data_IF_452927967830
#
_entry.id   IF_452927967830
#
_cell.length_a   1.000
_cell.length_b   1.000
_cell.length_c   1.000
_cell.angle_alpha   90.00
_cell.angle_beta   90.00
_cell.angle_gamma   90.00
#
_symmetry.space_group_name_H-M   'P 1'
#
loop_
_entity.id
_entity.type
_entity.pdbx_description
1 polymer ?
#
# COMPACT_ATOMS: atom_id res chain seq x y z
N UNK A 1 -4.83 -4.73 -17.18
CA UNK A 1 -4.14 -4.60 -16.25
C UNK A 1 -3.43 -6.30 -16.10
N UNK A 2 -2.38 -6.17 -17.52
CA UNK A 2 -1.63 -7.40 -17.43
C UNK A 2 -0.31 -7.65 -16.28
N UNK A 3 -0.02 -5.93 -15.81
CA UNK A 3 1.08 -5.72 -14.67
C UNK A 3 0.78 -6.26 -13.65
N UNK A 4 -0.70 -6.23 -13.37
CA UNK A 4 -0.99 -6.43 -12.04
C UNK A 4 -0.62 -7.89 -11.40
N UNK A 5 -0.18 -8.01 -10.04
CA UNK A 5 -0.19 -9.56 -9.44
C UNK A 5 -2.00 -10.21 -9.75
N UNK A 6 -1.36 -11.41 -9.91
CA UNK A 6 -2.66 -12.12 -9.66
C UNK A 6 -3.61 -11.75 -8.58
N UNK A 7 -3.40 -11.61 -7.40
CA UNK A 7 -4.16 -11.72 -5.87
C UNK A 7 -4.72 -10.45 -6.45
N UNK A 8 -4.27 -9.16 -7.37
CA UNK A 8 -5.19 -8.09 -7.58
C UNK A 8 -6.21 -8.11 -8.74
N UNK A 9 -6.33 -8.87 -9.44
CA UNK A 9 -7.10 -9.22 -10.75
C UNK A 9 -8.36 -9.33 -10.48
N UNK A 10 -9.36 -8.90 -11.59
CA UNK A 10 -10.90 -8.81 -11.18
C UNK A 10 -11.66 -9.47 -10.44
N UNK A 11 -10.71 -11.56 -10.59
CA UNK A 11 -11.74 -12.39 -9.81
C UNK A 11 -11.82 -12.27 -8.25
N UNK A 12 -10.53 -11.13 -7.99
CA UNK A 12 -10.43 -11.00 -6.12
C UNK A 12 -11.13 -9.69 -5.87
N UNK A 13 -11.67 -8.70 -6.78
CA UNK A 13 -12.41 -7.74 -6.59
C UNK A 13 -11.80 -7.13 -5.30
N UNK A 14 -11.17 -6.03 -5.30
CA UNK A 14 -11.32 -4.48 -4.31
C UNK A 14 -12.94 -4.19 -4.18
N UNK A 15 -13.60 -4.20 -2.96
CA UNK A 15 -14.86 -3.54 -2.81
C UNK A 15 -14.59 -2.28 -2.28
N UNK A 16 -14.74 -1.24 -3.00
CA UNK A 16 -14.85 0.02 -2.45
C UNK A 16 -16.10 0.29 -1.69
N UNK A 17 -15.72 1.04 0.08
CA UNK A 17 -16.82 0.86 0.68
C UNK A 17 -16.76 2.11 1.08
N UNK A 18 -16.37 3.38 0.27
CA UNK A 18 -16.27 4.83 0.92
C UNK A 18 -15.18 5.34 1.66
N UNK A 19 -15.74 6.43 1.97
CA UNK A 19 -14.47 7.02 2.63
C UNK A 19 -15.44 7.97 3.98
N UNK A 20 -14.45 8.25 5.16
CA UNK A 20 -15.24 8.74 6.00
C UNK A 20 -13.83 10.50 6.28
N UNK A 21 -14.27 11.38 6.60
CA UNK A 21 -13.28 12.54 7.08
C UNK A 21 -13.12 12.52 8.67
N UNK A 22 -11.99 12.86 8.83
CA UNK A 22 -11.52 13.15 9.98
C UNK A 22 -11.68 14.50 10.68
N UNK A 23 -11.73 15.17 11.83
CA UNK A 23 -11.76 16.53 12.30
C UNK A 23 -11.39 17.45 11.52
N UNK A 24 -10.46 16.71 10.44
CA UNK A 24 -9.50 18.06 9.62
C UNK A 24 -9.61 17.58 8.25
N UNK A 25 -11.05 17.12 8.51
CA UNK A 25 -11.69 16.53 6.69
C UNK A 25 -10.30 15.84 6.19
N UNK A 26 -9.45 14.95 6.64
CA UNK A 26 -8.86 14.31 5.79
C UNK A 26 -9.37 13.15 5.60
N UNK A 27 -9.52 12.57 4.20
CA UNK A 27 -10.49 11.05 4.17
C UNK A 27 -9.68 10.03 4.81
N UNK A 28 -10.05 8.99 4.93
CA UNK A 28 -9.94 7.41 5.41
C UNK A 28 -10.62 6.52 4.31
N UNK A 29 -10.44 6.22 3.39
CA UNK A 29 -10.76 5.54 2.32
C UNK A 29 -10.58 3.57 2.84
N UNK A 30 -11.86 3.05 2.22
CA UNK A 30 -12.03 2.05 2.95
C UNK A 30 -12.84 0.38 2.05
N UNK A 31 -11.76 0.00 1.98
CA UNK A 31 -11.75 -1.62 1.17
C UNK A 31 -12.04 -2.55 1.84
N UNK A 32 -12.75 -3.16 0.81
CA UNK A 32 -12.84 -4.73 1.57
C UNK A 32 -11.84 -5.89 -0.10
N UNK A 33 -11.03 -6.48 0.36
CA UNK A 33 -10.13 -7.34 -0.97
C UNK A 33 -9.59 -8.58 0.26
N UNK A 34 -10.32 -9.93 -0.53
CA UNK A 34 -9.96 -11.26 0.07
C UNK A 34 -10.16 -11.36 1.43
N UNK A 35 -11.40 -11.09 1.70
CA UNK A 35 -11.52 -10.71 3.60
C UNK A 35 -11.01 -9.92 4.31
N UNK A 36 -10.40 -9.24 3.65
CA UNK A 36 -9.47 -8.17 4.42
C UNK A 36 -10.08 -6.93 4.21
N UNK A 37 -10.57 -6.28 5.41
CA UNK A 37 -10.60 -4.69 5.35
C UNK A 37 -9.64 -3.81 5.24
N UNK A 38 -9.43 -2.70 4.41
CA UNK A 38 -8.25 -1.80 4.42
C UNK A 38 -8.66 -0.66 4.69
N UNK A 39 -7.88 0.31 5.37
CA UNK A 39 -8.38 1.14 5.82
C UNK A 39 -7.07 1.78 5.30
N UNK A 40 -7.19 3.00 3.94
CA UNK A 40 -6.11 3.87 3.57
C UNK A 40 -6.33 5.25 4.13
N UNK A 41 -5.52 5.81 4.88
CA UNK A 41 -5.55 7.20 5.40
C UNK A 41 -4.21 8.03 4.84
N UNK A 42 -4.37 8.42 3.81
CA UNK A 42 -3.22 9.76 3.36
C UNK A 42 -3.22 11.17 4.29
N UNK A 43 -2.33 11.45 4.03
CA UNK A 43 -2.06 12.77 5.16
C UNK A 43 -0.89 13.59 4.40
N UNK A 44 -1.22 14.55 3.92
CA UNK A 44 -0.34 15.62 3.67
C UNK A 44 0.77 16.92 5.14
N UNK A 45 1.72 16.04 5.13
CA UNK A 45 2.64 16.23 6.46
C UNK A 45 3.86 17.22 5.93
N UNK A 46 3.93 17.51 5.47
CA UNK A 46 4.82 19.00 4.44
C UNK A 46 4.34 19.36 2.78
N UNK A 47 4.82 20.35 2.33
CA UNK A 47 4.60 20.55 1.15
C UNK A 47 4.35 19.68 0.22
N UNK A 48 5.60 19.04 0.17
CA UNK A 48 5.88 17.81 -0.52
C UNK A 48 6.52 16.59 0.06
N UNK A 49 5.01 16.16 0.86
CA UNK A 49 5.28 14.87 1.53
C UNK A 49 3.67 14.62 1.71
N UNK A 50 3.95 13.09 1.69
CA UNK A 50 2.81 12.73 1.73
C UNK A 50 3.01 11.65 2.46
N UNK A 51 1.99 11.09 3.80
CA UNK A 51 2.38 9.95 4.83
C UNK A 51 1.20 9.07 4.30
N UNK A 52 0.66 7.67 3.87
CA UNK A 52 -0.37 7.25 4.03
C UNK A 52 0.02 6.22 5.19
N UNK A 53 -1.05 5.54 5.73
CA UNK A 53 -1.24 5.19 7.16
C UNK A 53 -2.54 4.03 6.92
N UNK A 54 -1.36 3.02 6.42
CA UNK A 54 -2.63 1.78 5.85
C UNK A 54 -2.83 0.66 7.18
N UNK A 55 -4.22 0.39 7.43
CA UNK A 55 -4.39 -0.78 8.43
C UNK A 55 -5.03 -2.01 7.53
N UNK A 56 -5.05 -2.96 8.11
CA UNK A 56 -5.36 -3.58 7.43
C UNK A 56 -6.23 -5.01 8.79
N UNK A 57 -7.46 -5.33 8.77
CA UNK A 57 -8.04 -6.09 9.91
C UNK A 57 -8.50 -7.09 9.06
N UNK A 58 -7.92 -8.51 9.93
CA UNK A 58 -8.31 -9.28 8.97
C UNK A 58 -8.95 -10.37 10.19
N UNK A 59 -9.88 -10.99 9.57
CA UNK A 59 -11.18 -12.11 10.01
C UNK A 59 -10.57 -13.31 9.99
N UNK A 60 -9.97 -14.25 11.13
CA UNK A 60 -10.06 -15.91 10.96
C UNK A 60 -8.54 -15.58 9.92
N UNK A 61 -8.21 -16.65 9.32
CA UNK A 61 -7.36 -16.74 8.46
C UNK A 61 -6.37 -15.82 7.18
N UNK A 62 -5.39 -15.51 7.86
CA UNK A 62 -4.85 -14.09 6.87
C UNK A 62 -4.80 -14.73 5.53
N UNK A 63 -5.22 -14.56 4.12
CA UNK A 63 -5.00 -14.64 2.85
C UNK A 63 -3.26 -14.74 2.73
N UNK A 64 -2.77 -15.47 1.92
CA UNK A 64 -1.75 -15.60 1.37
C UNK A 64 -1.33 -15.27 0.16
N UNK A 65 -0.35 -14.81 -0.26
CA UNK A 65 0.04 -13.83 -1.62
C UNK A 65 -0.54 -12.34 -1.88
N UNK A 66 -1.02 -11.97 -1.00
CA UNK A 66 -1.38 -10.70 -0.98
C UNK A 66 -0.67 -9.90 -1.97
N UNK A 67 -0.81 -8.66 -2.61
CA UNK A 67 0.04 -7.73 -3.38
C UNK A 67 -0.12 -6.87 -3.55
N UNK A 68 0.38 -5.68 -3.03
CA UNK A 68 0.07 -4.18 -3.36
C UNK A 68 0.80 -3.80 -3.90
N UNK A 69 0.62 -2.82 -5.24
CA UNK A 69 1.53 -2.65 -6.42
C UNK A 69 1.74 -1.01 -6.18
N UNK A 70 2.56 -0.70 -5.91
CA UNK A 70 3.23 1.00 -5.47
C UNK A 70 3.77 1.66 -6.45
N UNK A 71 4.42 1.08 -7.32
CA UNK A 71 5.07 1.81 -8.37
C UNK A 71 4.76 0.65 -9.85
N UNK A 72 5.54 2.00 -10.95
CA UNK A 72 5.48 1.25 -12.61
C UNK A 72 6.94 0.94 -12.38
N UNK A 73 7.06 0.38 -14.00
CA UNK A 73 8.09 0.19 -14.53
C UNK A 73 9.59 0.96 -14.44
N UNK A 74 9.62 2.02 -14.70
CA UNK A 74 10.25 3.23 -14.42
C UNK A 74 10.81 3.51 -12.35
N UNK A 75 10.18 2.80 -11.95
CA UNK A 75 11.05 2.92 -9.92
C UNK A 75 12.32 1.80 -10.56
N UNK A 76 13.16 2.60 -9.52
CA UNK A 76 14.45 1.94 -9.26
C UNK A 76 14.83 1.71 -7.52
N UNK A 77 15.38 1.29 -7.16
CA UNK A 77 15.25 0.47 -5.74
C UNK A 77 16.78 1.68 -5.27
N UNK A 78 16.60 2.07 -4.02
CA UNK A 78 17.39 3.18 -3.61
C UNK A 78 18.25 2.40 -2.37
N UNK A 79 17.83 1.33 -1.68
CA UNK A 79 17.70 0.81 -0.71
C UNK A 79 16.58 -0.58 -0.28
N UNK A 80 16.70 -1.15 0.37
CA UNK A 80 15.49 -2.27 0.58
C UNK A 80 14.10 -1.74 1.29
N UNK A 81 14.22 -0.64 1.51
CA UNK A 81 13.00 0.07 1.87
C UNK A 81 12.60 1.06 1.58
N UNK A 82 13.85 1.76 0.77
CA UNK A 82 13.59 3.39 -0.24
C UNK A 82 13.81 3.05 -2.04
N UNK A 83 12.73 3.79 -2.48
CA UNK A 83 12.38 3.65 -4.00
C UNK A 83 12.44 4.89 -4.65
N UNK A 84 12.84 4.88 -5.93
CA UNK A 84 12.76 6.44 -6.94
C UNK A 84 11.79 5.59 -7.56
N UNK A 85 10.54 6.53 -7.29
CA UNK A 85 9.37 6.24 -8.45
C UNK A 85 9.25 7.07 -9.66
N UNK A 86 8.66 6.34 -10.59
CA UNK A 86 8.57 7.88 -12.30
C UNK A 86 8.39 9.19 -11.94
N UNK A 87 9.06 10.16 -11.88
CA UNK A 87 8.52 11.53 -11.61
C UNK A 87 9.27 12.00 -10.70
N UNK A 88 10.39 11.81 -10.17
CA UNK A 88 11.17 11.94 -9.04
C UNK A 88 10.45 12.28 -7.99
N UNK A 89 9.48 10.62 -7.56
CA UNK A 89 8.67 10.67 -6.44
C UNK A 89 9.67 9.42 -5.58
N UNK A 90 10.05 9.70 -4.15
CA UNK A 90 10.79 8.89 -3.54
C UNK A 90 9.71 8.36 -2.43
N UNK A 91 9.82 6.99 -2.97
CA UNK A 91 8.99 6.04 -1.33
C UNK A 91 9.58 5.41 -0.82
N UNK A 92 9.12 5.86 0.56
CA UNK A 92 10.03 5.46 1.67
C UNK A 92 8.93 4.33 2.20
N UNK A 93 9.54 3.05 2.59
CA UNK A 93 8.43 2.06 3.36
C UNK A 93 9.06 1.72 4.82
N UNK A 94 8.13 2.09 5.53
CA UNK A 94 8.09 1.78 7.40
C UNK A 94 8.75 0.05 7.85
N UNK A 95 9.43 -0.26 8.46
CA UNK A 95 10.11 -1.58 8.54
C UNK A 95 9.21 -2.10 9.41
N UNK A 96 8.37 -3.11 8.76
CA UNK A 96 7.70 -3.92 9.29
C UNK A 96 8.04 -5.64 9.15
N UNK A 97 7.40 -6.46 9.98
CA UNK A 97 7.91 -8.01 9.65
C UNK A 97 6.62 -8.30 8.79
N UNK A 98 5.59 -7.39 8.56
CA UNK A 98 3.99 -8.02 8.08
C UNK A 98 4.48 -7.26 6.48
N UNK A 99 5.13 -6.81 6.05
CA UNK A 99 5.81 -6.29 4.55
C UNK A 99 7.40 -7.02 4.12
N UNK A 100 6.96 -6.66 2.95
CA UNK A 100 7.90 -6.78 1.93
C UNK A 100 8.27 -6.18 0.49
N UNK A 101 9.09 -5.11 0.52
CA UNK A 101 9.30 -4.71 -0.95
C UNK A 101 10.02 -5.46 -2.26
N UNK A 102 9.59 -5.87 -3.00
CA UNK A 102 9.75 -6.93 -4.02
C UNK A 102 9.90 -5.78 -5.12
N UNK A 103 10.73 -5.16 -5.74
CA UNK A 103 11.48 -4.84 -6.98
C UNK A 103 11.28 -6.10 -8.20
N UNK A 104 10.50 -5.83 -9.04
CA UNK A 104 10.67 -6.67 -10.54
C UNK A 104 10.62 -5.95 -11.60
N UNK A 105 10.74 -6.23 -12.88
CA UNK A 105 10.86 -5.27 -14.17
C UNK A 105 9.72 -4.85 -14.80
N UNK A 106 8.13 -5.52 -13.48
CA UNK A 106 6.73 -4.60 -13.82
C UNK A 106 6.97 -3.61 -12.98
N UNK A 107 7.65 -3.53 -11.88
CA UNK A 107 7.71 -2.24 -10.75
C UNK A 107 7.95 -2.59 -9.73
N UNK A 108 7.35 -1.70 -8.46
CA UNK A 108 7.76 -1.92 -7.07
C UNK A 108 6.40 -2.43 -6.43
N UNK A 109 6.50 -3.47 -5.83
CA UNK A 109 5.37 -3.59 -5.15
C UNK A 109 5.39 -4.45 -3.84
N UNK A 110 4.51 -4.12 -2.95
CA UNK A 110 4.74 -4.45 -1.39
C UNK A 110 3.69 -5.95 -0.97
N UNK A 111 4.37 -6.91 -0.88
CA UNK A 111 4.13 -8.53 -0.03
C UNK A 111 3.47 -8.10 0.75
N UNK A 112 2.37 -8.41 1.73
CA UNK A 112 2.04 -8.33 2.81
C UNK A 112 2.02 -9.75 3.28
N UNK A 113 2.34 -9.86 4.44
CA UNK A 113 2.44 -10.62 4.97
C UNK A 113 1.22 -10.83 6.46
N UNK A 114 0.52 -10.76 6.31
CA UNK A 114 -1.08 -10.25 6.82
C UNK A 114 -0.75 -11.62 7.89
N UNK A 115 -1.33 -11.01 9.28
CA UNK A 115 -1.51 -11.80 10.71
C UNK A 115 -3.13 -11.59 11.18
N UNK A 116 -3.88 -12.55 11.65
CA UNK A 116 -4.86 -12.02 12.02
C UNK A 116 -4.94 -11.45 12.94
N UNK A 117 -5.97 -9.91 13.14
CA UNK A 117 -6.46 -9.05 13.71
C UNK A 117 -6.15 -7.91 13.06
N UNK A 118 -5.41 -6.65 13.84
CA UNK A 118 -4.69 -5.55 13.12
C UNK A 118 -3.68 -5.21 12.63
N UNK A 119 -3.21 -4.87 11.66
CA UNK A 119 -1.95 -4.86 11.02
C UNK A 119 -1.56 -3.43 10.27
N UNK A 120 -0.77 -2.94 11.13
CA UNK A 120 -0.49 -1.42 10.01
C UNK A 120 0.93 -1.45 8.87
N UNK A 121 0.64 -0.38 7.73
CA UNK A 121 1.90 -0.23 7.40
C UNK A 121 2.07 1.10 7.38
N UNK A 122 2.91 1.92 6.92
CA UNK A 122 3.20 3.07 6.57
C UNK A 122 4.53 3.24 5.42
N UNK A 123 3.77 4.35 4.44
CA UNK A 123 4.73 4.35 3.19
C UNK A 123 4.10 5.98 3.18
N UNK A 124 5.62 6.36 2.74
CA UNK A 124 5.92 8.06 2.85
C UNK A 124 6.39 8.47 1.64
N UNK A 125 5.87 9.21 0.75
CA UNK A 125 6.56 9.61 -0.20
C UNK A 125 6.60 11.33 -0.29
N UNK A 126 8.26 11.47 -0.81
CA UNK A 126 8.68 12.43 -1.09
C UNK A 126 8.80 13.21 -2.21
N UNK A 127 8.53 14.47 -2.50
CA UNK A 127 8.24 14.73 -4.07
C UNK A 127 9.49 15.83 -4.00
N UNK A 128 9.97 16.61 -5.20
CA UNK A 128 10.97 17.61 -5.14
C UNK A 128 9.71 18.90 -6.14
#
# INVERSE_FOLDING_TARGET
MEDWPKVWQPELKAKFEGYVLDKRRSPEFRYEIAGVSVFDKPEAVADRELVRHLRFKVKGDPPKGLVMRLGGKGARALGSHAFMLERGVRLEIAKSEEVEAVMTEKGVFLRLRLKSGQNRVGLRYVWK
#
